data_IF_061515216424
#
_entry.id   IF_061515216424
#
_cell.length_a   1.000
_cell.length_b   1.000
_cell.length_c   1.000
_cell.angle_alpha   90.00
_cell.angle_beta   90.00
_cell.angle_gamma   90.00
#
_symmetry.space_group_name_H-M   'P 1'
#
loop_
_entity.id
_entity.type
_entity.pdbx_description
1 polymer ?
#
# COMPACT_ATOMS: atom_id res chain seq x y z
N UNK A 1 -3.27 -15.61 -10.19
CA UNK A 1 -4.11 -14.14 -10.19
C UNK A 1 -5.24 -13.77 -10.37
N UNK A 2 -6.20 -13.21 -9.86
CA UNK A 2 -7.18 -12.18 -10.26
C UNK A 2 -7.23 -10.84 -9.68
N UNK A 3 -6.73 -10.20 -10.47
CA UNK A 3 -6.88 -8.45 -10.39
C UNK A 3 -8.06 -7.93 -9.88
N UNK A 4 -8.12 -7.34 -9.13
CA UNK A 4 -9.34 -6.32 -9.20
C UNK A 4 -9.41 -4.98 -9.73
N UNK A 5 -9.97 -5.22 -10.95
CA UNK A 5 -10.24 -4.20 -12.06
C UNK A 5 -11.24 -2.70 -11.22
N UNK A 6 -9.43 -1.88 -10.94
CA UNK A 6 -10.31 -0.57 -10.43
C UNK A 6 -10.29 0.52 -11.50
N UNK A 7 -10.97 1.54 -10.92
CA UNK A 7 -11.61 2.78 -12.32
C UNK A 7 -10.26 3.39 -12.02
N UNK A 8 -9.76 3.58 -12.41
CA UNK A 8 -8.88 5.14 -12.35
C UNK A 8 -9.15 6.35 -12.51
N UNK A 9 -9.88 6.19 -13.42
CA UNK A 9 -10.74 7.53 -13.44
C UNK A 9 -11.75 7.91 -12.30
N UNK A 10 -12.93 7.38 -11.90
CA UNK A 10 -13.39 7.29 -10.40
C UNK A 10 -12.68 7.83 -9.58
N UNK A 11 -11.54 6.74 -9.55
CA UNK A 11 -10.51 6.53 -8.05
C UNK A 11 -9.73 8.38 -8.35
N UNK A 12 -9.51 8.87 -9.31
CA UNK A 12 -8.81 10.39 -9.49
C UNK A 12 -9.51 11.04 -9.42
N UNK A 13 -10.90 10.93 -9.55
CA UNK A 13 -12.24 11.34 -9.59
C UNK A 13 -12.25 12.56 -8.14
N UNK A 14 -11.97 11.25 -6.74
CA UNK A 14 -12.33 11.32 -5.92
C UNK A 14 -11.71 12.73 -4.78
N UNK A 15 -11.69 13.41 -4.22
CA UNK A 15 -11.33 14.47 -3.54
C UNK A 15 -10.75 14.25 -2.11
N UNK A 16 -11.86 12.94 -1.53
CA UNK A 16 -11.46 12.58 -0.28
C UNK A 16 -10.44 11.58 -0.29
N UNK A 17 -9.03 11.64 -0.15
CA UNK A 17 -8.15 10.61 0.40
C UNK A 17 -8.39 9.61 0.92
N UNK A 18 -9.16 9.28 1.71
CA UNK A 18 -10.46 8.33 2.75
C UNK A 18 -11.41 8.01 1.68
N UNK A 19 -11.84 8.32 1.20
CA UNK A 19 -13.04 7.23 -0.36
C UNK A 19 -11.80 6.82 -1.13
N UNK A 20 -10.94 7.38 -1.53
CA UNK A 20 -9.98 6.82 -2.32
C UNK A 20 -9.38 5.64 -2.03
N UNK A 21 -8.93 5.31 -0.66
CA UNK A 21 -9.11 4.42 0.31
C UNK A 21 -9.98 3.20 0.53
N UNK A 22 -11.08 3.79 0.74
CA UNK A 22 -12.14 2.98 0.71
C UNK A 22 -12.84 2.35 -0.71
N UNK A 23 -12.54 2.86 -1.78
CA UNK A 23 -13.01 2.60 -3.25
C UNK A 23 -12.04 1.58 -3.06
N UNK A 24 -10.91 1.29 -3.00
CA UNK A 24 -9.54 0.03 -3.01
C UNK A 24 -10.22 -0.99 -2.30
N UNK A 25 -10.52 -0.48 -1.15
CA UNK A 25 -10.86 -1.41 0.22
C UNK A 25 -12.37 -2.24 0.36
N UNK A 26 -12.96 -1.74 -0.35
CA UNK A 26 -14.47 -2.12 -1.04
C UNK A 26 -14.15 -2.69 -2.16
N UNK A 27 -13.71 -2.29 -3.25
CA UNK A 27 -13.56 -2.49 -4.54
C UNK A 27 -13.37 -4.32 -4.37
N UNK A 28 -12.10 -4.43 -3.73
CA UNK A 28 -11.65 -5.39 -3.45
C UNK A 28 -12.84 -6.92 -3.31
N UNK A 29 -14.05 -6.32 -3.00
CA UNK A 29 -14.81 -7.94 -2.72
C UNK A 29 -15.72 -7.58 -3.55
N UNK A 30 -16.23 -6.19 -4.27
CA UNK A 30 -16.98 -6.43 -5.51
C UNK A 30 -17.19 -7.65 -6.48
N UNK A 31 -18.41 -8.06 -5.95
CA UNK A 31 -18.78 -9.55 -6.83
C UNK A 31 -18.16 -10.89 -6.11
N UNK A 32 -17.56 -10.65 -5.16
CA UNK A 32 -17.95 -11.72 -4.11
C UNK A 32 -18.26 -11.61 -2.75
N UNK A 33 -18.66 -10.67 -2.45
CA UNK A 33 -19.00 -10.60 -0.64
C UNK A 33 -19.94 -9.22 -1.38
N UNK A 34 -21.30 -9.62 -0.86
CA UNK A 34 -22.54 -8.12 -0.73
C UNK A 34 -21.71 -7.25 1.01
N UNK A 35 -21.27 -7.96 2.18
CA UNK A 35 -21.08 -7.59 3.09
C UNK A 35 -19.30 -7.79 3.70
N UNK A 36 -18.59 -6.67 3.98
CA UNK A 36 -17.25 -6.87 4.60
C UNK A 36 -17.17 -6.57 5.89
N UNK A 37 -16.91 -7.44 6.56
CA UNK A 37 -16.82 -6.81 7.99
C UNK A 37 -15.05 -6.53 8.15
N UNK A 38 -14.93 -4.72 8.68
CA UNK A 38 -13.49 -5.11 9.46
C UNK A 38 -13.56 -4.01 10.49
N UNK A 39 -12.49 -4.56 11.55
CA UNK A 39 -12.13 -3.89 12.74
C UNK A 39 -12.24 -2.69 12.80
N UNK A 40 -12.39 -1.74 13.71
CA UNK A 40 -12.35 -0.47 13.73
C UNK A 40 -10.58 -0.05 13.77
N UNK A 41 -9.84 -0.88 14.64
CA UNK A 41 -8.21 -1.30 14.51
C UNK A 41 -8.14 -1.35 13.16
N UNK A 42 -8.42 -2.54 12.38
CA UNK A 42 -8.11 -2.40 10.83
C UNK A 42 -8.17 -1.32 9.89
N UNK A 43 -9.57 -0.84 10.44
CA UNK A 43 -9.84 0.25 8.87
C UNK A 43 -9.09 1.55 9.09
N UNK A 44 -8.32 1.75 10.40
CA UNK A 44 -7.70 2.63 10.88
C UNK A 44 -5.94 2.36 10.13
N UNK A 45 -6.13 1.23 10.54
CA UNK A 45 -4.60 0.78 9.94
C UNK A 45 -3.87 0.95 8.54
N UNK A 46 -5.48 0.32 7.68
CA UNK A 46 -5.81 0.51 6.15
C UNK A 46 -5.94 1.79 5.80
N UNK A 47 -6.28 2.62 6.70
CA UNK A 47 -6.43 3.84 5.94
C UNK A 47 -4.64 5.15 6.85
N UNK A 48 -4.12 4.47 7.10
CA UNK A 48 -2.92 4.91 7.94
C UNK A 48 -2.90 6.21 9.00
N UNK A 49 -4.01 5.74 9.85
CA UNK A 49 -4.97 6.29 10.97
C UNK A 49 -4.35 6.06 12.41
N UNK A 50 -3.55 5.28 12.33
CA UNK A 50 -3.28 4.41 14.09
C UNK A 50 -3.43 5.38 15.02
N UNK A 51 -2.96 6.06 15.28
CA UNK A 51 -2.67 7.43 15.99
C UNK A 51 -3.72 8.47 16.14
N UNK A 52 -4.25 8.51 14.91
CA UNK A 52 -5.48 9.57 15.11
C UNK A 52 -6.92 9.31 15.27
N UNK A 53 -8.12 10.06 15.70
CA UNK A 53 -9.16 10.46 15.65
C UNK A 53 -9.49 9.19 16.91
N UNK A 54 -8.89 9.29 18.38
CA UNK A 54 -9.20 8.47 19.74
C UNK A 54 -10.12 7.97 19.77
N UNK A 55 -11.57 8.67 19.57
CA UNK A 55 -12.43 8.83 19.73
C UNK A 55 -13.33 8.27 18.34
N UNK A 56 -13.94 6.77 18.75
CA UNK A 56 -14.96 6.35 17.50
C UNK A 56 -15.87 7.63 16.72
N UNK A 57 -16.42 8.47 17.59
CA UNK A 57 -17.12 9.25 17.04
C UNK A 57 -16.73 10.67 16.36
N UNK A 58 -15.26 10.61 16.69
CA UNK A 58 -14.40 11.75 15.60
C UNK A 58 -14.17 10.83 14.33
N UNK A 59 -13.74 9.55 14.06
CA UNK A 59 -13.34 8.85 13.47
C UNK A 59 -14.81 8.75 12.30
N UNK A 60 -15.53 8.09 12.97
CA UNK A 60 -17.31 7.97 11.66
C UNK A 60 -16.90 8.99 11.51
N UNK A 61 -17.28 10.51 11.86
CA UNK A 61 -17.56 11.89 11.49
C UNK A 61 -16.93 12.73 10.54
N UNK A 62 -15.30 12.23 10.17
CA UNK A 62 -14.21 13.34 9.90
C UNK A 62 -13.70 11.83 8.58
N UNK A 63 -14.18 10.87 8.77
CA UNK A 63 -13.73 9.46 8.01
C UNK A 63 -14.77 8.33 7.29
N UNK A 64 -14.88 8.00 8.49
CA UNK A 64 -16.01 6.93 7.46
C UNK A 64 -17.28 7.87 6.65
N UNK A 65 -17.80 8.69 7.31
CA UNK A 65 -19.01 8.77 6.67
C UNK A 65 -18.45 9.97 5.30
N UNK A 66 -17.62 11.00 5.62
CA UNK A 66 -17.56 11.67 4.70
C UNK A 66 -17.17 11.09 3.42
N UNK A 67 -16.06 9.83 3.31
CA UNK A 67 -15.46 8.80 2.04
C UNK A 67 -16.96 7.63 1.95
N UNK A 68 -17.90 7.39 2.75
CA UNK A 68 -19.07 6.62 2.06
C UNK A 68 -20.12 7.37 1.28
N UNK A 69 -20.02 8.70 1.77
CA UNK A 69 -21.08 9.68 1.05
C UNK A 69 -20.48 9.95 -0.15
N UNK A 70 -19.22 10.12 -0.44
CA UNK A 70 -18.80 11.03 -1.59
C UNK A 70 -17.89 9.40 -2.40
N UNK A 71 -17.90 8.24 -2.61
CA UNK A 71 -18.36 7.01 -2.69
C UNK A 71 -19.60 6.95 -3.27
N UNK A 72 -20.32 6.94 -2.42
CA UNK A 72 -22.22 6.57 -3.08
C UNK A 72 -22.71 7.89 -4.20
N UNK A 73 -21.89 9.15 -4.20
CA UNK A 73 -22.26 10.48 -4.80
C UNK A 73 -21.47 10.13 -6.49
N UNK A 74 -21.02 9.10 -6.71
CA UNK A 74 -20.15 8.59 -7.81
C UNK A 74 -21.04 7.58 -8.97
N UNK A 75 -21.89 7.17 -7.72
CA UNK A 75 -23.15 6.13 -8.84
C UNK A 75 -22.04 5.31 -9.02
N UNK A 76 -21.23 4.91 -8.51
CA UNK A 76 -20.40 3.19 -9.26
C UNK A 76 -20.77 2.39 -7.90
N UNK A 77 -21.32 2.85 -6.70
CA UNK A 77 -21.41 2.02 -5.69
C UNK A 77 -22.85 2.34 -4.99
N UNK A 78 -23.58 1.53 -4.06
CA UNK A 78 -24.14 1.81 -2.96
C UNK A 78 -23.85 0.96 -1.86
N UNK A 79 -23.51 1.96 -1.02
CA UNK A 79 -22.51 1.88 -0.01
C UNK A 79 -23.24 1.74 1.51
N UNK A 80 -24.06 1.20 2.53
CA UNK A 80 -24.53 1.27 3.69
C UNK A 80 -23.16 0.63 4.95
N UNK A 81 -23.53 0.82 5.52
CA UNK A 81 -22.58 0.00 6.96
C UNK A 81 -23.19 0.19 8.50
N UNK A 82 -23.16 -0.95 8.83
CA UNK A 82 -23.46 -1.18 10.30
C UNK A 82 -22.65 -1.64 11.23
N UNK A 83 -22.87 -0.94 12.46
CA UNK A 83 -21.86 -0.50 13.74
C UNK A 83 -22.11 -2.12 14.46
N UNK A 84 -20.95 -2.83 14.60
CA UNK A 84 -20.95 -4.00 15.28
C UNK A 84 -20.60 -3.15 16.82
N UNK A 85 -21.18 -3.46 18.42
CA UNK A 85 -20.73 -2.61 19.59
C UNK A 85 -20.41 -4.45 20.42
N UNK A 86 -19.71 -3.98 20.72
CA UNK A 86 -19.02 -4.91 22.43
C UNK A 86 -19.56 -3.70 23.55
N UNK A 87 -20.24 -4.36 24.28
CA UNK A 87 -20.58 -3.12 25.47
C UNK A 87 -21.18 -1.69 24.75
N UNK A 88 -20.38 -0.82 25.14
CA UNK A 88 -20.58 0.51 24.69
C UNK A 88 -19.91 1.07 23.44
N UNK A 89 -18.67 -0.04 23.34
CA UNK A 89 -17.68 0.43 22.51
C UNK A 89 -17.71 -0.21 20.76
N UNK A 90 -17.84 0.70 20.29
CA UNK A 90 -18.06 -0.26 18.43
C UNK A 90 -16.54 -1.03 17.78
N UNK A 91 -17.02 -2.26 17.93
CA UNK A 91 -15.59 -3.17 18.01
C UNK A 91 -14.94 -3.40 15.76
N UNK A 92 -16.54 -3.27 15.46
CA UNK A 92 -16.14 -3.41 14.19
C UNK A 92 -17.49 -2.77 13.10
N UNK A 93 -17.49 -2.78 11.85
CA UNK A 93 -17.87 -2.38 10.97
C UNK A 93 -18.31 -3.04 9.51
N UNK A 94 -19.59 -3.58 9.61
CA UNK A 94 -20.12 -4.40 8.16
C UNK A 94 -20.31 -3.56 7.07
N UNK A 95 -19.60 -3.45 6.42
CA UNK A 95 -19.84 -2.73 5.11
C UNK A 95 -20.88 -3.32 3.90
N UNK A 96 -22.17 -3.01 3.77
CA UNK A 96 -23.16 -3.84 2.61
C UNK A 96 -22.43 -2.87 1.71
N UNK A 97 -22.30 -3.46 0.60
CA UNK A 97 -21.66 -2.88 -0.80
C UNK A 97 -22.45 -3.92 -1.87
N UNK A 98 -22.84 -3.02 -2.82
CA UNK A 98 -23.44 -3.03 -4.44
C UNK A 98 -22.55 -2.24 -5.27
N UNK A 99 -21.86 -3.06 -6.08
CA UNK A 99 -20.77 -2.70 -6.96
C UNK A 99 -22.17 -2.51 -8.49
N UNK A 100 -22.37 -1.32 -8.55
CA UNK A 100 -22.59 -0.56 -9.70
C UNK A 100 -22.03 -0.57 -11.21
N UNK A 101 -20.65 -0.64 -11.23
CA UNK A 101 -20.01 -0.45 -12.28
C UNK A 101 -20.44 -1.61 -13.35
N UNK A 102 -21.50 -0.93 -14.47
CA UNK A 102 -21.49 -1.72 -15.47
C UNK A 102 -20.05 -2.77 -16.50
N UNK A 103 -18.88 -1.99 -16.09
CA UNK A 103 -18.04 -2.84 -16.57
C UNK A 103 -18.14 -3.96 -16.54
N UNK A 104 -17.62 -5.07 -17.61
CA UNK A 104 -17.25 -6.25 -17.75
C UNK A 104 -15.75 -6.24 -17.45
N UNK A 105 -15.37 -6.87 -16.36
CA UNK A 105 -13.81 -6.69 -15.90
C UNK A 105 -12.93 -8.42 -16.46
N UNK A 106 -14.02 -9.08 -16.40
CA UNK A 106 -13.60 -10.37 -16.97
C UNK A 106 -15.27 -10.94 -17.41
N UNK A 107 -15.45 -11.43 -18.68
CA UNK A 107 -15.79 -12.38 -19.67
C UNK A 107 -15.68 -13.93 -19.08
N UNK A 108 -16.27 -14.41 -17.80
CA UNK A 108 -16.43 -16.09 -18.00
C UNK A 108 -16.38 -16.07 -19.60
N UNK A 109 -15.45 -16.99 -19.81
CA UNK A 109 -15.12 -17.82 -20.75
C UNK A 109 -14.37 -17.65 -22.02
N UNK A 110 -13.23 -18.06 -22.38
CA UNK A 110 -12.21 -17.55 -23.52
C UNK A 110 -11.99 -16.88 -24.19
N UNK A 111 -10.61 -16.66 -24.00
CA UNK A 111 -10.25 -16.09 -25.01
C UNK A 111 -8.83 -14.79 -24.70
N UNK A 112 -7.93 -15.20 -24.70
CA UNK A 112 -6.65 -13.91 -24.74
C UNK A 112 -6.93 -13.09 -25.74
N UNK A 113 -6.91 -12.17 -25.82
CA UNK A 113 -6.59 -11.05 -26.31
C UNK A 113 -6.57 -9.51 -25.78
N UNK A 114 -6.07 -8.91 -26.20
CA UNK A 114 -5.14 -7.66 -26.07
C UNK A 114 -5.96 -6.71 -24.71
N UNK A 115 -5.58 -6.75 -23.69
CA UNK A 115 -5.88 -4.94 -23.04
C UNK A 115 -5.34 -3.94 -24.00
N UNK A 116 -6.05 -3.49 -24.17
CA UNK A 116 -6.08 -1.73 -25.12
C UNK A 116 -5.24 -1.10 -24.16
N UNK A 117 -3.83 -1.21 -24.47
CA UNK A 117 -3.05 0.09 -23.58
C UNK A 117 -3.41 1.31 -23.81
N UNK A 118 -3.58 2.49 -22.75
CA UNK A 118 -4.19 3.46 -23.02
C UNK A 118 -2.84 4.38 -23.52
N UNK A 119 -3.33 4.94 -25.09
CA UNK A 119 -2.66 5.65 -25.53
C UNK A 119 -1.75 6.96 -24.93
N UNK A 120 -1.02 7.38 -25.69
CA UNK A 120 -0.80 8.78 -24.77
C UNK A 120 -0.80 9.98 -24.83
N UNK A 121 -2.27 9.61 -26.38
CA UNK A 121 -3.35 10.59 -26.83
C UNK A 121 -4.55 10.42 -25.98
N UNK A 122 -4.85 9.49 -25.06
CA UNK A 122 -5.70 9.48 -24.28
C UNK A 122 -5.42 10.00 -23.25
N UNK A 123 -3.98 9.76 -22.77
CA UNK A 123 -3.51 10.61 -21.38
C UNK A 123 -4.13 12.06 -21.24
N UNK A 124 -3.45 12.81 -22.79
CA UNK A 124 -3.15 14.04 -22.69
C UNK A 124 -4.76 14.68 -23.10
N UNK A 125 -5.85 13.90 -23.72
CA UNK A 125 -7.55 14.19 -23.13
C UNK A 125 -7.92 14.37 -22.05
N UNK A 126 -7.57 13.53 -21.57
CA UNK A 126 -8.03 13.74 -19.84
C UNK A 126 -6.84 14.74 -18.88
N UNK A 127 -6.24 14.98 -19.22
CA UNK A 127 -5.09 16.26 -18.66
C UNK A 127 -6.04 17.49 -19.03
N UNK A 128 -6.43 17.48 -20.33
CA UNK A 128 -6.53 18.70 -20.47
C UNK A 128 -8.17 19.30 -20.10
N UNK A 129 -9.29 17.81 -19.85
CA UNK A 129 -10.62 17.99 -19.38
C UNK A 129 -10.65 18.72 -18.23
N UNK A 130 -9.56 17.65 -17.22
CA UNK A 130 -9.50 18.44 -15.67
C UNK A 130 -8.76 19.79 -15.49
N UNK A 131 -8.19 20.07 -16.08
CA UNK A 131 -7.68 20.85 -16.45
C UNK A 131 -8.41 22.56 -16.58
N UNK A 132 -9.61 22.42 -17.82
CA UNK A 132 -10.56 23.21 -18.08
C UNK A 132 -11.37 23.47 -17.03
N UNK A 133 -11.91 22.36 -15.79
CA UNK A 133 -12.87 22.62 -14.84
C UNK A 133 -12.25 23.27 -13.50
N UNK A 134 -11.00 23.07 -13.34
CA UNK A 134 -10.48 23.98 -12.14
C UNK A 134 -9.64 25.64 -12.38
N UNK A 135 -10.22 25.97 -13.35
CA UNK A 135 -9.93 27.29 -13.43
C UNK A 135 -10.48 28.56 -12.76
N UNK A 136 -11.67 28.21 -11.94
CA UNK A 136 -11.79 29.18 -10.90
C UNK A 136 -11.57 28.78 -9.60
N UNK A 137 -10.54 29.11 -8.81
CA UNK A 137 -9.69 29.28 -7.67
C UNK A 137 -8.38 29.06 -7.27
N UNK A 138 -7.82 30.58 -7.04
CA UNK A 138 -6.36 30.40 -6.61
C UNK A 138 -4.89 30.64 -8.03
N UNK A 139 -5.48 31.41 -8.33
CA UNK A 139 -4.15 32.15 -8.65
C UNK A 139 -2.67 32.19 -7.88
N UNK A 140 -1.31 31.47 -8.69
CA UNK A 140 0.01 31.57 -7.67
C UNK A 140 0.08 33.14 -8.15
N UNK A 141 0.33 33.50 -7.06
CA UNK A 141 1.44 34.54 -6.55
C UNK A 141 1.00 35.81 -5.45
N UNK A 142 1.21 35.33 -4.08
CA UNK A 142 1.28 35.88 -3.40
C UNK A 142 1.51 35.32 -2.01
N UNK A 143 2.24 34.54 -1.15
CA UNK A 143 2.74 35.40 0.48
C UNK A 143 4.04 34.64 0.62
N UNK A 144 4.90 34.89 0.55
CA UNK A 144 6.73 34.74 1.27
C UNK A 144 6.26 35.42 2.86
N UNK A 145 6.83 33.95 3.28
CA UNK A 145 8.05 34.73 4.51
C UNK A 145 7.92 35.64 5.93
N UNK A 146 7.54 34.87 6.55
CA UNK A 146 8.39 35.26 8.23
C UNK A 146 7.56 34.55 9.56
N UNK A 147 7.87 34.44 10.51
CA UNK A 147 8.95 33.26 11.03
C UNK A 147 8.68 33.12 12.54
N UNK A 148 8.33 31.53 12.93
CA UNK A 148 8.86 31.15 13.92
C UNK A 148 9.24 29.86 14.41
N UNK A 149 10.34 28.99 13.65
CA UNK A 149 11.10 28.25 14.98
C UNK A 149 10.98 27.95 15.97
N UNK A 150 11.20 26.67 16.39
CA UNK A 150 12.05 25.86 16.17
C UNK A 150 11.37 23.98 16.99
N UNK A 151 11.43 23.02 16.38
CA UNK A 151 13.07 22.21 16.33
C UNK A 151 12.82 21.32 15.36
N UNK A 152 13.89 21.34 14.18
CA UNK A 152 14.99 20.30 13.33
C UNK A 152 14.26 19.54 12.87
N UNK A 153 14.04 18.80 11.67
CA UNK A 153 15.44 18.52 10.75
C UNK A 153 14.75 16.80 10.43
N UNK A 154 14.86 16.38 9.22
CA UNK A 154 15.33 16.36 8.01
C UNK A 154 13.96 15.82 7.16
N UNK A 155 14.44 16.69 5.33
CA UNK A 155 13.42 15.98 4.25
C UNK A 155 13.79 14.62 4.05
N UNK A 156 13.00 13.55 4.06
CA UNK A 156 13.47 12.45 3.29
C UNK A 156 13.09 12.82 1.99
N UNK A 157 14.90 12.54 1.12
CA UNK A 157 14.52 12.35 -0.33
C UNK A 157 14.19 10.58 -0.29
N UNK A 158 13.34 10.99 -1.31
CA UNK A 158 12.57 9.70 -1.82
C UNK A 158 13.72 8.71 -2.34
N UNK A 159 14.60 7.87 -1.55
CA UNK A 159 15.86 7.12 -1.80
C UNK A 159 14.97 5.68 -2.44
N UNK A 160 14.35 5.05 -3.88
CA UNK A 160 13.99 4.04 -4.05
C UNK A 160 15.18 2.98 -3.93
N UNK A 161 14.73 1.75 -2.68
CA UNK A 161 15.36 0.78 -2.35
C UNK A 161 15.33 -0.33 -3.43
N UNK A 162 16.60 -0.45 -3.62
CA UNK A 162 16.46 -2.06 -4.67
C UNK A 162 16.11 -3.41 -3.44
N UNK A 163 15.15 -4.20 -4.28
CA UNK A 163 14.58 -5.28 -3.69
C UNK A 163 15.01 -6.21 -4.66
N UNK A 164 15.68 -7.41 -4.04
CA UNK A 164 15.76 -8.56 -5.24
C UNK A 164 14.86 -9.27 -5.98
N UNK A 165 13.84 -9.78 -5.18
CA UNK A 165 12.14 -10.42 -5.79
C UNK A 165 11.56 -9.50 -5.09
N UNK A 166 10.58 -8.47 -5.43
CA UNK A 166 9.71 -7.83 -5.49
C UNK A 166 8.02 -8.53 -5.14
N UNK A 167 8.23 -9.81 -5.98
CA UNK A 167 6.73 -10.83 -6.29
C UNK A 167 7.29 -12.27 -5.10
N UNK A 168 7.75 -12.22 -4.10
CA UNK A 168 7.70 -12.87 -3.13
C UNK A 168 6.75 -12.18 -2.07
N UNK A 169 6.53 -11.32 -1.92
CA UNK A 169 5.93 -10.30 -1.20
C UNK A 169 4.41 -9.63 -1.78
N UNK A 170 3.89 -9.63 -0.53
CA UNK A 170 2.49 -8.58 -0.99
C UNK A 170 2.80 -7.43 -0.83
N UNK A 171 2.02 -6.23 -1.69
CA UNK A 171 2.00 -5.07 -2.16
C UNK A 171 2.47 -4.33 -0.36
N UNK A 172 1.27 -4.66 0.34
CA UNK A 172 1.96 -4.13 1.78
C UNK A 172 3.16 -4.50 2.40
N UNK A 173 3.34 -5.57 2.31
CA UNK A 173 4.77 -6.32 3.51
C UNK A 173 5.81 -6.19 2.47
N UNK A 174 6.32 -5.79 1.30
CA UNK A 174 7.01 -5.09 -0.13
C UNK A 174 7.28 -3.21 0.60
N UNK A 175 6.11 -3.08 0.91
CA UNK A 175 6.33 -1.42 1.67
C UNK A 175 7.08 -1.81 2.87
N UNK A 176 6.64 -2.58 3.86
CA UNK A 176 7.74 -2.94 5.05
C UNK A 176 8.88 -2.81 4.81
N UNK A 177 8.79 -4.17 4.29
CA UNK A 177 10.35 -4.61 3.83
C UNK A 177 11.31 -3.25 3.03
N UNK A 178 11.09 -2.25 2.18
CA UNK A 178 11.52 -1.14 2.14
C UNK A 178 11.85 -0.35 2.88
N UNK A 179 10.93 0.00 3.54
CA UNK A 179 10.66 1.05 5.41
C UNK A 179 11.45 0.31 6.33
N UNK A 180 11.43 -1.13 6.34
CA UNK A 180 12.38 -1.75 7.85
C UNK A 180 13.60 -2.02 7.19
N UNK A 181 14.66 -2.30 5.80
CA UNK A 181 15.60 -2.10 5.48
C UNK A 181 16.30 -1.53 4.25
N UNK A 182 15.63 0.02 4.44
CA UNK A 182 15.92 1.42 4.00
C UNK A 182 17.85 1.44 3.65
N UNK A 183 18.18 1.12 4.74
CA UNK A 183 19.80 1.18 5.16
C UNK A 183 20.47 0.02 4.44
N UNK A 184 19.92 -0.81 3.84
CA UNK A 184 20.58 -2.52 3.47
C UNK A 184 20.67 -2.28 2.50
N UNK A 185 22.15 -2.42 1.44
CA UNK A 185 22.08 -2.58 -0.02
C UNK A 185 21.99 -4.64 -0.40
N UNK A 186 20.74 -4.54 -1.42
CA UNK A 186 20.55 -5.82 -1.35
C UNK A 186 21.38 -6.10 -2.86
N UNK A 187 21.85 -5.38 -3.42
CA UNK A 187 22.83 -5.57 -4.66
C UNK A 187 23.81 -6.42 -3.94
N UNK A 188 24.50 -6.28 -3.04
CA UNK A 188 25.54 -7.03 -2.28
C UNK A 188 25.48 -8.69 -2.14
N UNK A 189 25.87 -9.37 -2.83
CA UNK A 189 25.78 -10.62 -3.12
C UNK A 189 25.69 -11.95 -1.48
N UNK A 190 26.26 -11.27 -0.69
CA UNK A 190 26.25 -11.55 0.87
C UNK A 190 24.71 -11.02 1.35
N UNK A 191 24.10 -9.85 1.07
CA UNK A 191 22.86 -9.35 1.51
C UNK A 191 21.76 -10.12 0.78
N UNK A 192 21.93 -10.49 -0.54
CA UNK A 192 20.85 -11.18 -1.48
C UNK A 192 21.07 -12.58 -1.14
N UNK A 193 22.11 -13.56 -0.66
CA UNK A 193 22.28 -14.62 0.08
C UNK A 193 21.18 -14.35 1.47
N UNK A 194 21.20 -13.63 2.22
CA UNK A 194 20.23 -13.34 3.13
C UNK A 194 19.01 -13.44 3.35
N UNK A 195 18.87 -12.91 2.09
CA UNK A 195 17.38 -12.06 1.74
C UNK A 195 17.09 -13.71 1.07
N UNK A 196 17.25 -14.51 0.03
CA UNK A 196 16.95 -15.48 -0.42
C UNK A 196 16.95 -16.52 0.49
N UNK A 197 17.75 -16.97 1.76
CA UNK A 197 17.26 -17.73 2.80
C UNK A 197 16.22 -17.36 3.98
N UNK A 198 15.82 -15.98 3.99
CA UNK A 198 14.64 -15.41 4.81
C UNK A 198 13.69 -15.88 4.21
N UNK A 199 13.50 -15.56 2.80
CA UNK A 199 12.04 -15.84 1.82
C UNK A 199 11.71 -17.04 1.76
N UNK A 200 13.25 -18.34 1.64
CA UNK A 200 12.81 -19.51 1.59
C UNK A 200 12.19 -20.40 3.16
N UNK A 201 13.25 -19.97 4.52
CA UNK A 201 13.01 -20.19 5.72
C UNK A 201 11.01 -19.84 5.76
N UNK A 202 10.78 -18.54 5.47
CA UNK A 202 9.24 -18.13 5.88
C UNK A 202 8.77 -19.13 4.59
N UNK A 203 8.72 -19.03 3.68
CA UNK A 203 7.69 -19.66 2.83
C UNK A 203 7.33 -21.03 3.09
N UNK A 204 8.67 -21.76 3.44
CA UNK A 204 8.25 -23.44 3.87
C UNK A 204 7.66 -23.56 5.46
N UNK A 205 7.84 -22.39 6.10
CA UNK A 205 7.63 -22.14 7.86
C UNK A 205 6.48 -22.49 7.52
N UNK A 206 5.66 -21.48 6.75
CA UNK A 206 4.12 -20.92 7.01
C UNK A 206 3.35 -21.92 5.74
N UNK A 207 3.69 -22.29 4.65
CA UNK A 207 3.14 -23.55 3.80
C UNK A 207 2.58 -22.15 2.88
N UNK A 208 3.01 -21.32 2.28
CA UNK A 208 2.95 -20.24 1.01
C UNK A 208 3.75 -19.69 0.15
N UNK A 209 3.09 -19.45 -0.83
CA UNK A 209 4.25 -18.70 -2.29
C UNK A 209 4.57 -17.63 -2.14
N UNK A 210 3.58 -16.55 -0.61
CA UNK A 210 4.00 -15.07 -0.64
C UNK A 210 4.02 -14.86 0.81
N UNK A 211 4.50 -14.20 0.69
CA UNK A 211 5.16 -13.34 2.45
C UNK A 211 3.89 -12.45 2.70
N UNK A 212 2.79 -12.37 3.00
CA UNK A 212 1.49 -11.77 3.56
C UNK A 212 2.00 -11.23 4.92
N UNK A 213 0.99 -10.50 5.56
CA UNK A 213 0.98 -9.78 6.50
C UNK A 213 1.21 -10.68 7.98
N UNK A 214 0.79 -11.67 7.94
CA UNK A 214 0.96 -12.83 8.75
C UNK A 214 2.05 -13.30 8.77
N UNK A 215 2.88 -13.58 8.37
CA UNK A 215 4.31 -14.06 7.93
C UNK A 215 5.56 -13.31 8.17
N UNK A 216 5.18 -11.94 8.23
CA UNK A 216 5.74 -11.00 7.64
C UNK A 216 7.01 -10.95 8.90
N UNK A 217 6.62 -10.83 10.31
CA UNK A 217 7.02 -10.06 11.55
C UNK A 217 7.98 -11.44 11.52
N UNK A 218 8.04 -12.91 11.24
CA UNK A 218 8.56 -14.11 11.39
C UNK A 218 9.95 -13.91 10.17
N UNK A 219 9.22 -13.33 8.94
CA UNK A 219 10.76 -13.03 7.93
C UNK A 219 11.57 -12.24 8.58
N UNK A 220 11.34 -11.08 8.92
CA UNK A 220 11.83 -9.37 9.23
C UNK A 220 12.76 -9.98 10.41
N UNK A 221 12.59 -10.90 11.27
CA UNK A 221 13.47 -11.36 12.48
C UNK A 221 14.79 -12.17 11.74
N UNK A 222 14.10 -13.51 10.50
CA UNK A 222 14.41 -13.94 9.79
C UNK A 222 15.67 -13.57 9.45
N UNK A 223 15.18 -12.52 8.38
CA UNK A 223 15.96 -11.52 7.76
C UNK A 223 17.10 -10.60 8.49
N UNK A 224 16.57 -10.03 9.59
CA UNK A 224 18.03 -9.75 10.63
C UNK A 224 18.82 -10.38 10.72
N UNK A 225 18.30 -11.84 11.40
CA UNK A 225 19.74 -12.44 12.02
C UNK A 225 20.45 -13.12 10.37
N UNK A 226 19.70 -13.08 9.60
CA UNK A 226 20.86 -13.82 8.11
C UNK A 226 21.67 -12.24 7.73
N UNK A 227 20.74 -11.45 7.66
CA UNK A 227 21.67 -9.82 7.47
C UNK A 227 22.85 -10.11 9.02
N UNK A 228 22.85 -10.50 10.15
CA UNK A 228 24.25 -10.47 10.96
C UNK A 228 24.97 -11.00 10.69
N UNK A 229 24.90 -12.49 10.47
CA UNK A 229 25.13 -13.59 10.04
C UNK A 229 26.41 -13.23 8.74
N UNK A 230 25.39 -12.87 7.66
CA UNK A 230 26.13 -12.94 6.50
C UNK A 230 27.30 -11.75 6.12
N UNK A 231 26.69 -11.05 7.13
CA UNK A 231 27.65 -9.40 7.50
C UNK A 231 29.16 -9.79 7.87
N UNK A 232 29.18 -11.40 8.77
CA UNK A 232 30.62 -11.55 9.35
C UNK A 232 30.91 -12.50 8.56
N UNK A 233 30.19 -13.08 7.77
CA UNK A 233 31.19 -14.17 6.86
C UNK A 233 31.77 -13.29 5.51
N UNK A 234 31.51 -11.76 5.32
CA UNK A 234 31.70 -11.10 4.16
C UNK A 234 33.05 -9.95 5.21
N UNK A 235 33.16 -10.03 6.11
CA UNK A 235 34.21 -9.41 6.85
C UNK A 235 35.24 -10.81 6.79
N UNK A 236 35.23 -11.84 7.02
CA UNK A 236 35.95 -12.95 7.38
C UNK A 236 37.01 -13.04 5.61
N UNK A 237 35.86 -13.00 4.82
CA UNK A 237 36.10 -13.75 3.31
C UNK A 237 37.43 -12.10 3.09
N UNK A 238 36.77 -11.00 3.67
CA UNK A 238 38.09 -9.80 2.95
C UNK A 238 39.12 -9.77 3.65
N UNK A 239 39.19 -10.48 5.31
CA UNK A 239 40.46 -10.85 6.01
C UNK A 239 41.46 -11.40 5.48
N UNK A 240 40.43 -12.92 5.04
CA UNK A 240 41.20 -13.85 4.38
C UNK A 240 41.92 -13.85 2.88
N UNK A 241 41.09 -12.94 2.07
CA UNK A 241 42.07 -12.41 0.80
C UNK A 241 43.26 -11.48 1.28
N UNK A 242 42.71 -10.71 1.78
CA UNK A 242 44.10 -9.82 2.65
C UNK A 242 45.33 -10.41 2.75
N UNK A 243 45.19 -11.46 3.82
CA UNK A 243 46.11 -12.47 3.84
C UNK A 243 47.01 -13.19 2.64
N UNK A 244 46.28 -13.47 2.11
CA UNK A 244 46.73 -14.40 0.82
C UNK A 244 47.35 -13.26 0.25
N UNK A 245 46.94 -11.97 -0.48
CA UNK A 245 47.74 -10.87 -1.14
C UNK A 245 49.08 -10.49 -0.36
N UNK A 246 49.15 -10.91 0.87
CA UNK A 246 50.33 -10.48 1.60
C UNK A 246 51.12 -11.40 1.54
N UNK A 247 51.01 -12.82 1.46
CA UNK A 247 51.89 -13.68 1.16
C UNK A 247 52.07 -14.39 0.08
N UNK A 248 51.93 -13.42 -0.97
CA UNK A 248 52.33 -14.06 -2.41
C UNK A 248 53.04 -12.46 -3.17
#
# INVERSE_FOLDING_TARGET
MGYTPVNVQIWLSLNNSYAQRFYDLLRLWSGTKDTVNYKIEEIKELLMLDDKYSKYNDFKRRVILPAIKELNETGYFEIDFKENKVGRKVESIDFIVKDLDKRKYFAKDDAAKEIPNPTLEDIKLISNEVVSEKQEIISLDQIDIVELNKTKDVKSEKTDIFVPDEMVFTKGTLRRFKMNFKDIDFKNEYMNRAFEDAVMITLDRDDVETIKATSYSFFKGTLDNKITEYKKEEQEDIKHKAEMDMLW
#
